data_IF_113253521333
#
_entry.id   IF_113253521333
#
_cell.length_a   1.000
_cell.length_b   1.000
_cell.length_c   1.000
_cell.angle_alpha   90.00
_cell.angle_beta   90.00
_cell.angle_gamma   90.00
#
_symmetry.space_group_name_H-M   'P 1'
#
loop_
_entity.id
_entity.type
_entity.pdbx_description
1 polymer ?
#
# COMPACT_ATOMS: atom_id res chain seq x y z
N UNK A 1 -12.92 19.67 -1.60
CA UNK A 1 -12.34 18.83 -2.27
C UNK A 1 -12.84 17.18 -2.15
N UNK A 2 -12.72 16.98 -3.82
CA UNK A 2 -14.05 15.60 -4.18
C UNK A 2 -12.70 14.70 -3.35
N UNK A 3 -13.16 13.72 -2.96
CA UNK A 3 -12.52 12.63 -2.90
C UNK A 3 -12.55 11.64 -3.98
N UNK A 4 -11.94 11.26 -4.26
CA UNK A 4 -11.75 10.33 -6.00
C UNK A 4 -11.36 9.07 -5.09
N UNK A 5 -12.80 8.06 -5.17
CA UNK A 5 -12.57 6.96 -4.96
C UNK A 5 -11.89 6.17 -5.99
N UNK A 6 -10.66 5.31 -5.61
CA UNK A 6 -9.53 4.55 -6.33
C UNK A 6 -10.28 2.74 -5.88
N UNK A 7 -10.43 1.74 -7.31
CA UNK A 7 -10.60 0.74 -7.03
C UNK A 7 -9.54 -0.37 -8.29
N UNK A 8 -8.68 -1.33 -7.43
CA UNK A 8 -7.88 -1.88 -8.67
C UNK A 8 -8.40 -2.97 -8.74
N UNK A 9 -8.15 -3.65 -10.37
CA UNK A 9 -8.52 -4.83 -10.90
C UNK A 9 -7.16 -5.71 -10.64
N UNK A 10 -7.97 -7.00 -10.20
CA UNK A 10 -6.41 -8.01 -10.35
C UNK A 10 -7.23 -8.82 -11.19
N UNK A 11 -6.21 -9.09 -12.16
CA UNK A 11 -6.33 -9.67 -13.52
C UNK A 11 -5.22 -11.53 -13.24
N UNK A 12 -6.35 -12.37 -13.43
CA UNK A 12 -6.06 -13.90 -13.30
C UNK A 12 -4.97 -14.33 -14.34
N UNK A 13 -4.02 -15.35 -14.51
CA UNK A 13 -4.14 -16.39 -15.56
C UNK A 13 -3.15 -17.55 -14.78
N UNK A 14 -3.30 -18.79 -14.74
CA UNK A 14 -3.20 -20.03 -14.04
C UNK A 14 -1.81 -20.65 -13.60
N UNK A 15 -1.42 -21.07 -12.11
CA UNK A 15 -1.67 -22.36 -12.04
C UNK A 15 -1.79 -22.69 -10.44
N UNK A 16 -2.30 -23.46 -9.58
CA UNK A 16 -1.96 -23.62 -8.58
C UNK A 16 -2.59 -22.72 -7.32
N UNK A 17 -3.03 -23.32 -6.73
CA UNK A 17 -3.76 -23.07 -5.44
C UNK A 17 -3.49 -21.36 -4.50
N UNK A 18 -4.47 -20.64 -4.80
CA UNK A 18 -4.29 -19.63 -4.21
C UNK A 18 -5.78 -19.09 -3.55
N UNK A 19 -6.07 -18.84 -2.54
CA UNK A 19 -7.58 -18.29 -1.99
C UNK A 19 -7.75 -16.86 -2.32
N UNK A 20 -9.33 -16.36 -3.12
CA UNK A 20 -9.45 -15.61 -3.95
C UNK A 20 -10.77 -14.58 -3.38
N UNK A 21 -9.92 -13.34 -3.56
CA UNK A 21 -10.84 -12.33 -2.42
C UNK A 21 -11.41 -11.59 -3.81
N UNK A 22 -12.83 -10.86 -3.69
CA UNK A 22 -13.24 -10.22 -4.76
C UNK A 22 -13.56 -8.73 -4.57
N UNK A 23 -13.12 -7.41 -4.71
CA UNK A 23 -13.30 -6.20 -4.85
C UNK A 23 -14.34 -5.99 -5.68
N UNK A 24 -15.30 -5.12 -5.42
CA UNK A 24 -16.51 -4.04 -5.86
C UNK A 24 -15.93 -2.81 -6.75
N UNK A 25 -16.28 -2.73 -7.77
CA UNK A 25 -16.18 -1.39 -8.37
C UNK A 25 -16.99 -0.55 -8.15
N UNK A 26 -16.67 0.94 -7.69
CA UNK A 26 -17.38 2.02 -7.26
C UNK A 26 -17.87 2.57 -8.28
N UNK A 27 -19.24 2.75 -8.52
CA UNK A 27 -20.09 3.47 -9.66
C UNK A 27 -18.88 4.91 -10.80
N UNK A 28 -18.30 5.16 -10.25
CA UNK A 28 -17.52 6.10 -11.04
C UNK A 28 -15.93 5.93 -11.39
N UNK A 29 -15.36 4.53 -11.51
CA UNK A 29 -14.69 4.37 -12.11
C UNK A 29 -14.96 3.87 -13.76
N UNK A 30 -14.46 4.62 -15.03
CA UNK A 30 -14.79 4.27 -16.64
C UNK A 30 -13.48 3.43 -16.68
N UNK A 31 -14.21 1.94 -16.81
CA UNK A 31 -13.89 0.27 -17.00
C UNK A 31 -11.86 0.47 -17.42
N UNK A 32 -11.35 1.75 -18.41
CA UNK A 32 -10.33 1.31 -18.85
C UNK A 32 -9.37 1.95 -19.06
N UNK A 33 -9.04 2.45 -17.42
CA UNK A 33 -8.00 3.42 -17.18
C UNK A 33 -7.90 3.06 -15.77
N UNK A 34 -7.07 2.05 -15.99
CA UNK A 34 -6.35 1.57 -14.25
C UNK A 34 -5.03 2.79 -14.13
N UNK A 35 -4.70 3.02 -12.98
CA UNK A 35 -4.18 4.50 -12.69
C UNK A 35 -3.06 3.72 -11.61
N UNK A 36 -3.43 2.41 -10.86
CA UNK A 36 -2.59 1.63 -9.88
C UNK A 36 -2.66 -0.19 -10.17
N UNK A 37 -1.76 -0.45 -10.30
CA UNK A 37 -1.61 -2.43 -9.75
C UNK A 37 -0.78 -2.85 -8.41
N UNK A 38 -1.62 -3.80 -8.11
CA UNK A 38 -1.29 -4.31 -6.67
C UNK A 38 -0.83 -5.59 -7.44
N UNK A 39 0.42 -6.46 -6.80
CA UNK A 39 0.19 -7.78 -6.98
C UNK A 39 0.93 -8.47 -5.61
N UNK A 40 0.10 -9.44 -5.07
CA UNK A 40 1.12 -9.72 -4.12
C UNK A 40 1.32 -11.19 -3.80
N UNK A 41 2.27 -11.86 -2.91
CA UNK A 41 2.27 -13.22 -2.92
C UNK A 41 2.79 -13.78 -1.26
N UNK A 42 2.01 -14.54 -0.51
CA UNK A 42 2.80 -14.90 0.43
C UNK A 42 3.58 -16.05 0.32
N UNK A 43 5.23 -16.40 0.69
CA UNK A 43 6.22 -17.00 1.28
C UNK A 43 6.90 -17.92 2.41
N UNK A 44 7.65 -18.67 2.01
CA UNK A 44 8.43 -19.04 3.33
C UNK A 44 7.54 -19.80 4.34
N UNK A 45 6.31 -20.09 3.59
CA UNK A 45 5.55 -20.89 4.64
C UNK A 45 4.30 -20.25 5.37
N UNK A 46 3.98 -18.83 4.93
CA UNK A 46 3.17 -18.27 5.77
C UNK A 46 3.26 -16.90 6.41
N UNK A 47 5.13 -16.47 6.21
CA UNK A 47 5.90 -15.59 6.81
C UNK A 47 5.74 -14.46 6.08
N UNK A 48 6.30 -14.35 5.13
CA UNK A 48 6.64 -13.21 4.23
C UNK A 48 5.54 -12.85 3.45
N UNK A 49 5.28 -11.72 3.73
CA UNK A 49 4.21 -10.73 2.22
C UNK A 49 4.95 -9.92 1.66
N UNK A 50 4.84 -10.37 0.28
CA UNK A 50 5.91 -10.00 -1.03
C UNK A 50 4.67 -9.02 -1.19
N UNK A 51 4.95 -7.65 -1.72
CA UNK A 51 4.08 -6.68 -2.79
C UNK A 51 4.65 -6.14 -3.54
N UNK A 52 4.04 -5.94 -5.08
CA UNK A 52 4.25 -5.14 -5.60
C UNK A 52 3.48 -4.44 -6.30
N UNK A 53 3.57 -2.92 -5.83
CA UNK A 53 2.78 -1.87 -6.09
C UNK A 53 3.32 -1.41 -6.96
N UNK A 54 1.68 -0.76 -8.20
CA UNK A 54 2.65 0.02 -9.37
C UNK A 54 1.56 1.28 -9.44
N UNK A 55 2.31 2.61 -9.74
CA UNK A 55 1.79 3.70 -9.83
C UNK A 55 1.59 4.22 -11.31
N UNK A 56 1.10 4.18 -11.89
CA UNK A 56 0.74 4.90 -13.54
C UNK A 56 1.10 6.31 -12.98
N UNK A 57 2.19 6.99 -13.89
CA UNK A 57 2.03 8.66 -13.65
C UNK A 57 1.55 9.24 -14.87
N UNK A 58 1.21 8.95 -15.76
CA UNK A 58 0.37 9.48 -17.01
C UNK A 58 -0.59 10.65 -16.51
N UNK A 59 -0.95 11.23 -16.00
CA UNK A 59 -2.10 11.44 -15.20
C UNK A 59 -1.13 12.26 -13.71
N UNK A 60 -0.32 12.34 -13.24
CA UNK A 60 0.70 12.98 -12.55
C UNK A 60 1.79 13.88 -12.86
N UNK A 61 1.87 15.24 -12.58
CA UNK A 61 3.08 15.94 -12.76
C UNK A 61 4.13 15.06 -12.17
N UNK A 62 5.08 14.97 -12.74
CA UNK A 62 6.64 14.61 -12.46
C UNK A 62 7.35 15.52 -11.26
N UNK A 63 6.38 15.13 -10.12
CA UNK A 63 6.72 15.18 -8.97
C UNK A 63 6.86 14.38 -7.88
N UNK A 64 7.18 14.77 -6.84
CA UNK A 64 7.25 13.35 -5.53
C UNK A 64 5.45 13.15 -5.53
N UNK A 65 5.67 12.09 -5.25
CA UNK A 65 4.19 11.29 -5.16
C UNK A 65 4.48 9.67 -4.19
N UNK A 66 3.51 8.65 -4.28
CA UNK A 66 3.01 7.89 -3.31
C UNK A 66 2.46 7.13 -4.08
N UNK A 67 2.46 5.61 -3.65
CA UNK A 67 1.32 4.37 -3.62
C UNK A 67 1.10 4.10 -2.30
N UNK A 68 0.08 3.52 -1.95
CA UNK A 68 -0.38 3.56 -0.34
C UNK A 68 -1.41 1.75 -0.65
N UNK A 69 -1.07 0.90 0.55
CA UNK A 69 -2.29 -0.07 0.77
C UNK A 69 -2.71 0.48 1.65
N UNK A 70 -3.78 0.38 2.35
CA UNK A 70 -4.58 0.21 3.47
C UNK A 70 -4.95 -1.54 3.54
N UNK A 71 -4.55 -1.78 5.01
CA UNK A 71 -5.78 -3.19 5.57
C UNK A 71 -6.22 -2.58 6.45
N UNK A 72 -7.37 -2.88 6.10
CA UNK A 72 -9.07 -2.77 7.06
C UNK A 72 -9.41 -3.54 7.38
N UNK A 73 -10.08 -3.23 8.24
CA UNK A 73 -10.98 -4.64 9.12
C UNK A 73 -12.51 -3.95 8.93
N UNK A 74 -12.94 -3.71 8.10
CA UNK A 74 -13.80 -2.72 7.62
C UNK A 74 -13.66 -2.19 6.23
N UNK A 75 -15.05 -1.54 5.67
CA UNK A 75 -15.08 -1.35 3.98
C UNK A 75 -14.52 0.51 4.46
N UNK A 76 -14.30 1.34 5.27
CA UNK A 76 -13.87 2.40 5.59
C UNK A 76 -12.04 2.68 5.46
N UNK A 77 -12.03 3.85 5.07
CA UNK A 77 -10.88 3.84 5.44
C UNK A 77 -10.38 5.23 6.42
N UNK A 78 -10.03 3.80 7.46
CA UNK A 78 -10.20 4.33 9.00
C UNK A 78 -9.14 4.12 9.56
N UNK A 79 -9.37 3.40 10.75
CA UNK A 79 -7.83 3.05 11.78
C UNK A 79 -7.48 1.52 10.87
N UNK A 80 -6.34 1.89 10.51
CA UNK A 80 -5.85 0.83 9.34
C UNK A 80 -4.36 0.88 9.38
N UNK A 81 -3.78 -0.29 9.22
CA UNK A 81 -2.29 -0.72 9.02
C UNK A 81 -2.25 -0.36 6.87
N UNK A 82 -1.40 0.55 6.78
CA UNK A 82 -0.97 0.89 5.65
C UNK A 82 0.44 0.86 5.50
N UNK A 83 0.27 0.07 4.29
CA UNK A 83 2.01 -0.03 3.56
C UNK A 83 1.99 1.15 2.70
N UNK A 84 3.17 2.11 2.52
CA UNK A 84 3.46 3.15 1.54
C UNK A 84 4.80 3.07 0.85
N UNK A 85 4.60 3.65 -0.17
CA UNK A 85 5.82 3.88 -1.31
C UNK A 85 5.75 5.35 -1.26
N UNK A 86 7.14 6.30 -0.74
CA UNK A 86 7.01 7.49 -1.26
C UNK A 86 8.10 7.29 -2.41
N UNK A 87 7.98 8.03 -3.50
CA UNK A 87 9.47 9.13 -4.38
C UNK A 87 9.30 10.06 -4.21
N UNK A 88 10.51 10.86 -4.22
CA UNK A 88 11.42 11.99 -4.28
C UNK A 88 10.73 12.86 -5.33
N UNK A 89 10.91 11.93 -6.42
CA UNK A 89 11.14 12.79 -8.01
C UNK A 89 12.46 13.18 -8.43
N UNK A 90 13.37 12.68 -7.87
CA UNK A 90 14.65 12.45 -7.90
C UNK A 90 15.34 10.90 -8.07
N UNK A 91 14.40 9.80 -7.99
CA UNK A 91 15.07 8.78 -8.08
C UNK A 91 15.66 8.32 -6.14
N UNK A 92 14.37 8.79 -5.90
CA UNK A 92 14.36 8.04 -4.56
C UNK A 92 13.37 7.71 -3.47
N UNK A 93 13.33 6.11 -3.63
CA UNK A 93 11.96 5.53 -3.00
C UNK A 93 12.42 5.79 -1.47
N UNK A 94 11.46 5.05 -0.73
CA UNK A 94 11.37 5.02 0.58
C UNK A 94 9.84 4.43 1.08
N UNK A 95 9.94 3.07 1.51
CA UNK A 95 8.80 2.38 1.97
C UNK A 95 8.09 2.21 3.37
N UNK A 96 7.59 2.26 3.89
CA UNK A 96 7.02 2.52 5.41
C UNK A 96 5.44 1.82 5.77
N UNK A 97 6.12 0.89 6.58
CA UNK A 97 4.73 0.64 7.82
C UNK A 97 4.15 2.19 7.98
N UNK A 98 3.00 2.23 8.14
CA UNK A 98 2.22 3.47 8.50
C UNK A 98 0.66 3.11 8.93
N UNK A 99 0.37 4.03 10.14
CA UNK A 99 -1.14 3.94 10.91
C UNK A 99 -2.20 4.91 10.11
N UNK A 100 -3.35 4.65 9.54
CA UNK A 100 -4.13 5.89 9.16
C UNK A 100 -5.13 5.53 10.70
N UNK A 101 -5.61 6.81 10.98
CA UNK A 101 -6.39 6.69 12.35
C UNK A 101 -7.67 7.20 11.56
N UNK A 102 -8.12 7.52 10.41
CA UNK A 102 -9.12 8.11 9.99
C UNK A 102 -9.19 9.20 9.45
N UNK A 103 -8.08 10.26 9.90
CA UNK A 103 -7.82 11.74 9.60
C UNK A 103 -6.13 12.10 8.96
N UNK A 104 -5.77 11.32 9.57
CA UNK A 104 -4.32 11.00 8.89
C UNK A 104 -3.35 9.99 9.26
N UNK A 105 -2.62 9.87 8.37
CA UNK A 105 -1.62 8.25 7.89
C UNK A 105 -0.15 9.11 8.43
N UNK A 106 0.59 8.22 9.35
CA UNK A 106 1.52 8.76 9.99
C UNK A 106 2.65 7.61 9.90
N UNK A 107 3.65 7.63 9.58
CA UNK A 107 4.79 6.61 9.37
C UNK A 107 5.15 5.57 11.09
N UNK A 108 4.43 5.09 10.77
CA UNK A 108 5.70 4.10 12.35
C UNK A 108 7.05 3.45 11.89
N UNK A 109 8.06 3.81 12.29
CA UNK A 109 9.55 4.12 11.97
C UNK A 109 9.83 2.89 12.89
N UNK A 110 9.91 2.50 13.87
CA UNK A 110 10.12 1.00 14.22
C UNK A 110 9.55 -0.34 13.35
N UNK A 111 7.75 -0.40 13.22
CA UNK A 111 7.35 -0.94 12.32
C UNK A 111 8.39 -0.99 11.00
N UNK A 112 8.63 0.30 10.12
CA UNK A 112 8.79 0.07 9.45
C UNK A 112 10.09 -0.50 9.51
N UNK A 113 11.20 -0.32 10.21
CA UNK A 113 13.13 -0.91 10.50
C UNK A 113 12.59 -2.58 10.93
N UNK A 114 11.84 -2.94 11.58
CA UNK A 114 11.77 -4.11 11.88
C UNK A 114 10.79 -5.16 11.06
N UNK A 115 9.20 -4.91 10.46
CA UNK A 115 9.03 -5.48 9.56
C UNK A 115 9.73 -5.94 8.20
N UNK A 116 9.96 -4.15 8.07
CA UNK A 116 10.10 -4.48 5.99
C UNK A 116 11.67 -4.86 5.88
N UNK A 117 11.51 -6.07 5.57
CA UNK A 117 12.92 -6.89 5.13
C UNK A 117 13.79 -6.38 3.95
N UNK A 118 13.17 -5.92 3.21
CA UNK A 118 14.05 -5.23 2.26
C UNK A 118 12.58 -4.36 0.71
N UNK A 119 12.98 -3.39 0.88
CA UNK A 119 12.39 -2.71 -0.45
C UNK A 119 13.37 -2.75 -1.63
N UNK A 120 13.04 -2.83 -2.92
CA UNK A 120 13.43 -2.07 -4.03
C UNK A 120 12.16 -0.50 -4.44
N UNK A 121 12.91 0.06 -5.51
CA UNK A 121 11.81 1.25 -6.42
C UNK A 121 13.04 1.38 -7.78
N UNK A 122 11.61 0.74 -8.95
CA UNK A 122 11.51 1.13 -9.98
C UNK A 122 10.96 2.27 -10.62
N UNK A 123 11.68 3.17 -11.08
CA UNK A 123 11.00 4.44 -12.16
C UNK A 123 11.34 4.74 -13.45
N UNK A 124 10.75 4.12 -14.02
CA UNK A 124 10.34 4.00 -15.89
C UNK A 124 9.37 5.62 -16.07
N UNK A 125 9.42 5.82 -17.24
CA UNK A 125 8.95 6.62 -17.88
C UNK A 125 7.33 6.97 -17.41
N UNK A 126 6.36 6.12 -16.95
CA UNK A 126 4.67 6.24 -16.78
C UNK A 126 4.56 5.45 -15.85
N UNK A 127 6.09 4.95 -15.05
CA UNK A 127 5.53 3.88 -13.79
C UNK A 127 6.40 4.14 -12.58
N UNK A 128 5.79 4.50 -11.57
CA UNK A 128 6.79 4.09 -10.46
C UNK A 128 6.35 2.42 -9.74
N UNK A 129 7.39 2.18 -9.82
CA UNK A 129 7.01 0.59 -8.79
C UNK A 129 7.91 0.21 -7.88
N UNK A 130 6.83 -0.37 -6.91
CA UNK A 130 7.82 -0.18 -5.50
C UNK A 130 7.28 -1.91 -4.99
N UNK A 131 8.81 -2.71 -4.76
CA UNK A 131 8.76 -3.94 -4.23
C UNK A 131 9.07 -4.02 -2.91
N UNK A 132 8.35 -4.59 -2.33
CA UNK A 132 8.05 -4.90 -0.76
C UNK A 132 8.17 -6.34 -0.30
N UNK A 133 9.00 -6.65 0.73
CA UNK A 133 8.91 -7.71 1.30
C UNK A 133 9.04 -7.95 3.06
N UNK A 134 7.75 -8.36 3.70
CA UNK A 134 7.29 -7.94 4.87
C UNK A 134 7.16 -9.01 5.50
N UNK A 135 8.15 -9.18 7.04
CA UNK A 135 7.83 -10.21 7.71
C UNK A 135 7.22 -10.09 8.74
N UNK A 136 6.08 -10.16 9.17
CA UNK A 136 5.40 -10.26 10.13
C UNK A 136 5.32 -10.99 11.77
N UNK A 137 6.41 -12.16 11.46
CA UNK A 137 7.19 -12.40 12.78
C UNK A 137 7.75 -11.56 13.54
N UNK A 138 8.28 -10.13 13.25
CA UNK A 138 8.20 -9.32 13.79
C UNK A 138 7.72 -8.40 14.96
N UNK A 139 6.33 -8.96 14.39
CA UNK A 139 5.18 -7.98 14.69
C UNK A 139 5.24 -7.77 16.48
N UNK A 140 5.58 -9.14 17.27
CA UNK A 140 5.72 -8.92 18.65
C UNK A 140 7.19 -8.64 19.38
N UNK A 141 7.77 -8.15 18.41
CA UNK A 141 8.54 -7.33 18.79
C UNK A 141 8.74 -5.47 19.30
N UNK A 142 7.86 -5.59 18.48
CA UNK A 142 6.73 -4.09 18.61
C UNK A 142 6.90 -3.27 20.03
N UNK A 143 7.15 -2.29 20.12
CA UNK A 143 6.85 -1.61 21.57
C UNK A 143 4.79 -1.55 21.36
N UNK A 144 4.62 -1.20 22.75
CA UNK A 144 2.92 -0.97 22.66
C UNK A 144 1.99 -0.07 21.41
N UNK A 145 2.88 0.50 21.70
CA UNK A 145 2.16 1.92 20.91
C UNK A 145 1.88 1.49 19.14
N UNK A 146 3.11 1.08 18.39
CA UNK A 146 2.97 0.34 16.89
C UNK A 146 2.46 -0.61 17.19
N UNK A 147 2.35 -1.79 18.10
CA UNK A 147 2.30 -3.18 18.02
C UNK A 147 0.48 -2.77 18.09
N UNK A 148 -0.34 -1.87 18.71
CA UNK A 148 -1.56 -1.62 18.62
C UNK A 148 -2.47 -1.23 17.41
N UNK A 149 -1.33 -0.82 16.50
CA UNK A 149 -1.67 0.11 14.69
C UNK A 149 -1.21 -1.20 13.87
N UNK A 150 -0.15 -2.00 14.06
CA UNK A 150 0.12 -3.18 12.81
C UNK A 150 -0.66 -4.39 13.29
N UNK A 151 -1.72 -4.31 12.33
CA UNK A 151 -2.18 -5.80 11.51
C UNK A 151 -1.41 -7.01 11.54
N UNK A 152 -1.90 -7.87 11.95
CA UNK A 152 -1.39 -9.20 11.61
C UNK A 152 -2.09 -9.73 10.19
N UNK A 153 -1.34 -9.00 9.20
CA UNK A 153 -2.31 -9.32 7.52
C UNK A 153 -2.62 -10.53 7.27
N UNK A 154 -1.27 -11.60 7.81
CA UNK A 154 -1.70 -13.36 7.86
C UNK A 154 -2.48 -13.60 8.41
N UNK A 155 -3.54 -13.01 9.58
CA UNK A 155 -4.09 -14.15 10.64
C UNK A 155 -5.39 -13.77 10.57
N UNK A 156 -6.32 -13.10 9.18
CA UNK A 156 -7.53 -12.82 9.18
C UNK A 156 -7.31 -11.88 7.85
N UNK A 157 -8.54 -12.29 7.13
CA UNK A 157 -8.79 -11.30 6.28
C UNK A 157 -8.84 -9.88 6.17
N UNK A 158 -8.66 -8.93 5.46
CA UNK A 158 -8.97 -7.60 5.25
C UNK A 158 -9.14 -6.78 4.30
N UNK A 159 -10.28 -6.11 3.90
CA UNK A 159 -10.52 -5.03 3.30
C UNK A 159 -9.09 -4.66 2.94
N UNK A 160 -8.87 -4.40 1.31
CA UNK A 160 -7.80 -4.13 0.64
C UNK A 160 -8.21 -2.54 0.18
N UNK A 161 -7.35 -1.46 0.15
CA UNK A 161 -7.66 -0.35 0.05
C UNK A 161 -6.32 0.45 -0.27
N UNK A 162 -6.36 0.68 -2.41
CA UNK A 162 -5.40 1.28 -2.88
C UNK A 162 -5.32 2.72 -2.96
N UNK A 163 -4.79 3.82 -3.18
CA UNK A 163 -4.19 4.92 -3.51
C UNK A 163 -3.16 5.22 -3.30
N UNK A 164 -2.61 6.61 -4.85
CA UNK A 164 -1.65 7.27 -5.00
C UNK A 164 -1.91 8.38 -5.33
N UNK A 165 -1.38 9.35 -5.14
CA UNK A 165 -1.52 10.91 -5.07
C UNK A 165 -0.16 11.67 -5.20
N UNK A 166 0.24 12.98 -4.92
CA UNK A 166 1.30 13.72 -5.19
C UNK A 166 1.61 13.77 -4.06
N UNK A 167 3.12 14.06 -3.44
CA UNK A 167 3.32 14.50 -2.09
C UNK A 167 3.59 16.29 -2.18
N UNK A 168 2.67 16.78 -1.70
CA UNK A 168 3.00 18.22 -1.80
C UNK A 168 4.11 18.31 -0.73
N UNK A 169 5.08 19.40 -1.24
CA UNK A 169 6.53 19.45 -0.89
C UNK A 169 6.00 20.47 0.70
N UNK A 170 4.79 20.80 0.94
CA UNK A 170 4.09 21.56 2.16
C UNK A 170 3.69 20.98 3.12
N UNK A 171 3.29 19.47 2.62
CA UNK A 171 2.47 18.48 3.27
C UNK A 171 3.42 17.21 3.76
N UNK A 172 3.61 17.20 5.14
CA UNK A 172 4.11 15.58 5.59
C UNK A 172 3.18 14.60 5.41
N UNK A 173 2.22 14.85 5.03
CA UNK A 173 0.85 14.03 4.90
C UNK A 173 0.71 13.26 4.11
N UNK A 174 0.21 12.36 3.53
CA UNK A 174 -0.28 11.85 2.67
C UNK A 174 -2.10 11.80 2.63
N UNK A 175 -2.28 11.81 1.81
CA UNK A 175 -4.04 12.42 2.13
C UNK A 175 -4.70 11.38 2.00
N UNK A 176 -5.24 10.43 2.63
CA UNK A 176 -6.02 8.95 2.46
C UNK A 176 -7.77 9.69 2.43
N UNK A 177 -8.53 9.52 1.48
CA UNK A 177 -9.67 10.33 1.59
C UNK A 177 -10.42 8.80 0.80
#
# INVERSE_FOLDING_TARGET
FKCSHYCSTVQEQEEAAVERCTVAVPNACKSNECTANLRWSVSGRGLFLRLRLEAFLRDLPSHAMYIALGFSNDQRMGDDTVIECVYNGIDEGKAYVSYNDGNYNAPLYEASILLIVNSSFVVNDDTFTCLLNIDFKQLNRLSGGDKSKVFNLLAQPHYLQIVRGLIDQYSKCLNFC
#
